data_IF_051474178367
#
_entry.id   IF_051474178367
#
_cell.length_a   1.000
_cell.length_b   1.000
_cell.length_c   1.000
_cell.angle_alpha   90.00
_cell.angle_beta   90.00
_cell.angle_gamma   90.00
#
_symmetry.space_group_name_H-M   'P 1'
#
loop_
_entity.id
_entity.type
_entity.pdbx_description
1 polymer ?
#
# COMPACT_ATOMS: atom_id res chain seq x y z
N UNK A 1 -18.25 -6.80 -20.46
CA UNK A 1 -17.59 -7.88 -19.53
C UNK A 1 -17.54 -7.22 -18.60
N UNK A 2 -18.22 -7.91 -17.27
CA UNK A 2 -18.22 -7.71 -15.94
C UNK A 2 -16.68 -8.08 -15.78
N UNK A 3 -15.83 -7.37 -15.19
CA UNK A 3 -14.37 -7.85 -14.49
C UNK A 3 -14.32 -6.95 -13.04
N UNK A 4 -13.34 -8.67 -12.45
CA UNK A 4 -13.43 -8.45 -11.22
C UNK A 4 -12.02 -8.37 -11.48
N UNK A 5 -11.72 -6.99 -10.26
CA UNK A 5 -10.39 -6.82 -9.35
C UNK A 5 -9.81 -6.53 -8.59
N UNK A 6 -9.10 -7.50 -8.30
CA UNK A 6 -8.54 -7.97 -7.03
C UNK A 6 -7.59 -6.39 -6.27
N UNK A 7 -8.05 -6.27 -4.89
CA UNK A 7 -7.26 -5.18 -4.48
C UNK A 7 -6.68 -5.22 -3.38
N UNK A 8 -4.99 -5.06 -2.97
CA UNK A 8 -5.02 -5.22 -2.16
C UNK A 8 -4.02 -4.30 -1.01
N UNK A 9 -4.77 -4.13 0.76
CA UNK A 9 -4.27 -3.03 1.32
C UNK A 9 -2.86 -2.77 2.15
N UNK A 10 -2.87 -2.10 2.46
CA UNK A 10 -1.23 -1.53 3.14
C UNK A 10 -1.60 -1.45 4.27
N UNK A 11 -0.20 -1.10 4.91
CA UNK A 11 0.05 -0.51 6.20
C UNK A 11 -1.14 0.31 7.13
N UNK A 12 -1.53 -0.10 8.35
CA UNK A 12 -2.80 0.37 9.36
C UNK A 12 -4.20 -0.31 8.61
N UNK A 13 -3.69 -1.57 7.93
CA UNK A 13 -5.27 -2.65 7.95
C UNK A 13 -4.65 -3.94 8.90
N UNK A 14 -3.53 -3.86 9.43
CA UNK A 14 -3.58 -4.73 10.44
C UNK A 14 -4.23 -5.18 11.80
N UNK A 15 -4.13 -6.12 12.59
CA UNK A 15 -5.35 -6.48 13.58
C UNK A 15 -4.46 -7.85 14.32
N UNK A 16 -4.53 -8.08 15.59
CA UNK A 16 -4.30 -9.35 16.59
C UNK A 16 -4.98 -10.50 16.10
N UNK A 17 -4.35 -11.39 15.37
CA UNK A 17 -5.28 -13.00 15.37
C UNK A 17 -4.88 -13.00 13.55
N UNK A 18 -4.93 -11.92 12.76
CA UNK A 18 -5.23 -11.93 11.16
C UNK A 18 -4.40 -13.51 11.06
N UNK A 19 -5.05 -13.95 10.12
CA UNK A 19 -4.17 -15.10 9.57
C UNK A 19 -4.42 -16.26 10.22
N UNK A 20 -4.76 -16.52 11.11
CA UNK A 20 -4.80 -17.73 12.21
C UNK A 20 -5.50 -18.54 11.47
N UNK A 21 -6.94 -18.54 11.30
CA UNK A 21 -7.84 -19.01 10.91
C UNK A 21 -7.46 -20.05 9.03
N UNK A 22 -6.77 -19.12 8.63
CA UNK A 22 -6.01 -19.62 7.18
C UNK A 22 -4.15 -20.52 7.37
N UNK A 23 -4.11 -20.64 8.75
CA UNK A 23 -2.90 -21.56 8.76
C UNK A 23 -3.25 -22.98 8.62
N UNK A 24 -4.49 -23.60 9.07
CA UNK A 24 -4.37 -25.24 8.98
C UNK A 24 -4.30 -25.13 7.42
N UNK A 25 -4.64 -24.74 6.48
CA UNK A 25 -4.94 -25.11 5.06
C UNK A 25 -3.72 -24.45 4.13
N UNK A 26 -2.72 -23.15 5.26
CA UNK A 26 -1.50 -22.88 4.32
C UNK A 26 -0.76 -23.04 5.16
N UNK A 27 -0.29 -23.84 6.32
CA UNK A 27 1.06 -24.15 7.17
C UNK A 27 2.16 -24.10 6.26
N UNK A 28 2.31 -24.85 5.09
CA UNK A 28 3.89 -25.18 4.73
C UNK A 28 4.31 -23.71 4.03
N UNK A 29 3.22 -22.66 3.26
CA UNK A 29 3.60 -21.33 3.12
C UNK A 29 4.06 -20.22 4.11
N UNK A 30 3.24 -20.30 4.85
CA UNK A 30 3.44 -19.55 6.85
C UNK A 30 4.76 -20.26 6.86
N UNK A 31 5.07 -21.33 7.13
CA UNK A 31 5.94 -21.96 8.04
C UNK A 31 7.12 -21.21 6.83
N UNK A 32 7.23 -21.40 5.78
CA UNK A 32 8.66 -20.96 4.55
C UNK A 32 8.74 -19.49 4.98
N UNK A 33 7.72 -18.48 5.06
CA UNK A 33 7.45 -17.28 5.31
C UNK A 33 8.20 -16.73 6.74
N UNK A 34 8.11 -17.88 7.69
CA UNK A 34 9.06 -17.93 8.92
C UNK A 34 10.45 -18.01 8.88
N UNK A 35 10.91 -18.91 7.76
CA UNK A 35 11.73 -19.18 7.24
C UNK A 35 13.13 -18.27 6.55
N UNK A 36 12.07 -17.67 5.49
CA UNK A 36 12.68 -16.64 4.53
C UNK A 36 12.79 -15.20 5.90
N UNK A 37 12.15 -14.83 6.48
CA UNK A 37 12.27 -13.58 7.10
C UNK A 37 13.39 -13.72 8.89
N UNK A 38 13.29 -15.01 9.00
CA UNK A 38 14.24 -15.17 9.75
C UNK A 38 13.49 -15.06 11.25
N UNK A 39 12.31 -14.89 11.62
CA UNK A 39 11.88 -14.84 12.48
C UNK A 39 10.46 -15.56 12.37
N UNK A 40 9.25 -16.17 13.74
CA UNK A 40 8.16 -16.48 13.49
C UNK A 40 7.04 -15.02 13.38
N UNK A 41 6.80 -14.93 12.42
CA UNK A 41 6.08 -13.40 11.93
C UNK A 41 4.59 -14.25 12.25
N UNK A 42 4.31 -14.93 11.72
CA UNK A 42 2.97 -16.08 12.20
C UNK A 42 3.07 -15.88 13.88
N UNK A 43 3.79 -16.18 14.57
CA UNK A 43 3.51 -16.07 16.79
C UNK A 43 3.19 -14.93 16.49
N UNK A 44 3.40 -13.84 16.21
CA UNK A 44 3.25 -11.91 16.20
C UNK A 44 1.77 -11.93 15.60
N UNK A 45 1.17 -12.61 14.21
CA UNK A 45 0.61 -12.00 13.74
C UNK A 45 -0.67 -13.07 14.61
N UNK A 46 -0.82 -13.97 15.26
CA UNK A 46 -1.59 -14.78 15.78
C UNK A 46 -1.77 -14.16 17.01
N UNK A 47 -0.53 -14.35 17.76
CA UNK A 47 -0.96 -14.09 19.25
C UNK A 47 -0.30 -12.42 19.57
N UNK A 48 0.39 -11.97 18.76
CA UNK A 48 1.17 -10.35 18.80
C UNK A 48 0.02 -9.57 19.63
N UNK A 49 0.66 -8.58 20.37
CA UNK A 49 -0.61 -7.58 20.84
C UNK A 49 -0.44 -6.93 19.27
N UNK A 50 -1.41 -5.45 19.42
CA UNK A 50 -1.71 -4.73 18.61
C UNK A 50 -0.32 -3.30 18.54
N UNK A 51 0.28 -3.74 19.25
CA UNK A 51 2.06 -3.14 19.37
C UNK A 51 2.96 -3.95 18.78
N UNK A 52 2.61 -5.10 18.86
CA UNK A 52 3.82 -5.51 18.63
C UNK A 52 3.81 -6.02 16.54
N UNK A 53 2.44 -5.71 16.35
CA UNK A 53 2.45 -5.50 14.81
C UNK A 53 2.54 -4.07 14.53
N UNK A 54 2.56 -2.91 15.25
CA UNK A 54 2.58 -1.66 14.75
C UNK A 54 4.26 -1.18 13.78
N UNK A 55 5.21 -2.30 14.66
CA UNK A 55 6.68 -1.91 13.93
C UNK A 55 6.56 -1.87 11.93
N UNK A 56 7.17 -1.28 11.75
CA UNK A 56 6.88 -1.29 10.20
C UNK A 56 7.84 -2.65 9.68
N UNK A 57 9.02 -3.04 10.26
CA UNK A 57 9.22 -4.24 9.64
C UNK A 57 8.84 -5.74 10.31
N UNK A 58 7.49 -5.59 11.38
CA UNK A 58 6.72 -6.88 11.25
C UNK A 58 5.13 -6.21 9.95
N UNK A 59 4.66 -4.99 10.57
CA UNK A 59 3.45 -4.68 9.94
C UNK A 59 3.07 -4.94 8.53
N UNK A 60 4.55 -4.54 7.15
CA UNK A 60 4.48 -5.07 5.74
C UNK A 60 4.42 -6.18 5.65
N UNK A 61 5.57 -7.40 6.10
CA UNK A 61 5.42 -8.79 6.07
C UNK A 61 4.31 -9.35 6.63
N UNK A 62 3.32 -8.73 7.37
CA UNK A 62 2.78 -9.74 8.21
C UNK A 62 1.29 -9.19 7.23
N UNK A 63 0.96 -8.19 6.18
CA UNK A 63 -0.21 -7.76 5.81
C UNK A 63 -0.06 -9.01 4.16
N UNK A 64 1.41 -8.60 3.85
CA UNK A 64 1.72 -9.04 2.66
C UNK A 64 1.23 -11.20 2.49
N UNK A 65 1.88 -11.60 3.43
CA UNK A 65 1.93 -12.47 4.10
C UNK A 65 0.28 -13.24 3.83
N UNK A 66 -0.29 -12.52 4.73
CA UNK A 66 -2.00 -12.87 4.81
C UNK A 66 -2.88 -12.29 3.62
N UNK A 67 -2.24 -11.37 2.79
CA UNK A 67 -3.08 -11.17 1.09
C UNK A 67 -2.70 -11.98 0.64
N UNK A 68 -1.53 -12.25 0.27
CA UNK A 68 -0.68 -13.06 -0.61
C UNK A 68 -1.42 -14.44 -0.51
N UNK A 69 -1.75 -15.23 0.63
CA UNK A 69 -2.15 -16.62 0.81
C UNK A 69 -3.53 -16.52 0.84
N UNK A 70 -4.38 -15.27 1.04
CA UNK A 70 -5.82 -15.00 0.20
C UNK A 70 -6.31 -15.41 -1.00
N UNK A 71 -5.06 -14.44 -1.70
CA UNK A 71 -4.91 -14.42 -3.17
C UNK A 71 -4.44 -15.90 -4.08
N UNK A 72 -4.10 -16.84 -2.98
CA UNK A 72 -3.42 -17.67 -3.50
C UNK A 72 -4.84 -19.00 -3.55
N UNK A 73 -5.40 -18.74 -2.36
CA UNK A 73 -6.47 -19.72 -2.10
C UNK A 73 -7.53 -19.48 -3.22
N UNK A 74 -8.02 -18.68 -3.80
CA UNK A 74 -9.24 -17.56 -4.83
C UNK A 74 -8.96 -18.99 -6.15
N UNK A 75 -10.15 -19.83 -6.53
CA UNK A 75 -9.94 -20.46 -7.54
C UNK A 75 -10.34 -19.03 -9.03
N UNK A 76 -10.89 -18.17 -8.85
CA UNK A 76 -10.71 -17.40 -10.22
C UNK A 76 -9.86 -16.38 -10.15
N UNK A 77 -9.30 -16.25 -11.34
CA UNK A 77 -7.91 -15.32 -11.45
C UNK A 77 -8.81 -14.26 -12.10
N UNK A 78 -7.86 -13.16 -11.31
CA UNK A 78 -8.60 -11.57 -11.52
C UNK A 78 -8.92 -11.43 -12.92
N UNK A 79 -9.09 -10.38 -13.52
CA UNK A 79 -8.97 -9.33 -14.90
C UNK A 79 -7.88 -8.32 -14.67
N UNK A 80 -8.01 -7.84 -12.99
CA UNK A 80 -6.90 -6.82 -12.94
C UNK A 80 -6.54 -6.72 -11.51
N UNK A 81 -4.85 -6.15 -11.20
CA UNK A 81 -4.80 -6.01 -9.91
C UNK A 81 -4.48 -5.01 -9.51
N UNK A 82 -4.53 -3.86 -8.43
CA UNK A 82 -3.97 -2.97 -7.59
C UNK A 82 -3.79 -3.17 -6.57
N UNK A 83 -2.97 -2.60 -5.74
CA UNK A 83 -2.54 -2.52 -4.07
C UNK A 83 -2.03 -1.26 -3.28
N UNK A 84 -2.27 -0.74 -2.24
CA UNK A 84 -1.94 0.55 -1.83
C UNK A 84 -0.99 0.23 -1.29
N UNK A 85 0.07 1.38 -1.54
CA UNK A 85 1.36 1.06 -0.71
C UNK A 85 2.18 -0.22 -0.83
N UNK A 86 1.97 -0.79 0.32
CA UNK A 86 2.65 -2.03 0.34
C UNK A 86 1.75 -3.57 0.00
N UNK A 87 0.45 -3.24 -0.71
CA UNK A 87 -0.33 -3.93 -0.96
C UNK A 87 -0.02 -4.08 -2.34
N UNK A 88 0.61 -3.06 -3.28
CA UNK A 88 1.31 -3.30 -4.93
C UNK A 88 2.31 -4.28 -4.75
N UNK A 89 2.73 -4.99 -3.78
CA UNK A 89 3.73 -6.24 -3.77
C UNK A 89 3.02 -7.67 -3.19
N UNK A 90 2.21 -7.23 -3.13
CA UNK A 90 0.88 -8.63 -2.77
C UNK A 90 0.26 -8.42 -4.04
N UNK A 91 -0.43 -7.56 -5.23
CA UNK A 91 -0.99 -7.68 -6.72
C UNK A 91 0.31 -7.69 -7.41
N UNK A 92 1.41 -7.88 -7.07
CA UNK A 92 2.78 -8.24 -8.14
C UNK A 92 2.76 -9.81 -7.89
N UNK A 93 2.50 -10.24 -6.57
CA UNK A 93 2.56 -11.90 -6.52
C UNK A 93 1.04 -12.62 -6.66
N UNK A 94 0.17 -12.07 -6.86
CA UNK A 94 -1.36 -12.64 -7.15
C UNK A 94 -1.22 -12.46 -8.67
N UNK A 95 -0.66 -11.48 -9.26
CA UNK A 95 -0.60 -11.57 -10.93
C UNK A 95 0.54 -11.92 -11.89
N UNK A 96 1.08 -12.46 -10.56
CA UNK A 96 2.67 -13.61 -11.05
C UNK A 96 3.82 -12.55 -11.89
N UNK A 97 3.77 -11.53 -11.33
CA UNK A 97 4.70 -10.60 -11.65
C UNK A 97 6.23 -11.09 -10.96
N UNK A 98 5.89 -11.33 -9.78
CA UNK A 98 6.91 -11.95 -8.94
C UNK A 98 6.41 -13.11 -8.23
N UNK A 99 7.73 -13.90 -7.81
CA UNK A 99 7.43 -14.94 -6.88
C UNK A 99 6.90 -14.84 -5.63
N UNK A 100 6.69 -15.70 -4.52
CA UNK A 100 6.05 -15.10 -3.22
C UNK A 100 7.64 -15.31 -2.51
N UNK A 101 8.98 -15.82 -2.89
CA UNK A 101 9.40 -15.53 -1.79
C UNK A 101 10.37 -14.26 -2.61
N UNK A 102 10.21 -14.06 -3.20
CA UNK A 102 10.75 -12.87 -3.69
C UNK A 102 10.13 -11.83 -3.54
N UNK A 103 9.25 -11.25 -3.73
CA UNK A 103 8.22 -10.27 -3.08
C UNK A 103 8.03 -10.35 -1.78
N UNK A 104 7.97 -11.54 -1.03
CA UNK A 104 8.20 -10.87 0.62
C UNK A 104 9.71 -10.60 0.77
N UNK A 105 10.43 -10.82 0.58
CA UNK A 105 12.10 -10.68 0.75
C UNK A 105 12.13 -9.31 0.00
N UNK A 106 11.25 -8.61 -0.77
CA UNK A 106 11.66 -7.31 -0.97
C UNK A 106 11.12 -6.61 -0.53
N UNK A 107 9.43 -7.21 0.24
CA UNK A 107 8.00 -6.70 1.37
C UNK A 107 9.33 -6.06 2.79
N UNK A 108 10.22 -7.39 3.24
CA UNK A 108 11.34 -7.51 4.26
C UNK A 108 12.12 -6.05 4.07
N UNK A 109 12.75 -6.18 2.77
CA UNK A 109 13.91 -5.69 2.74
C UNK A 109 13.45 -3.67 3.09
N UNK A 110 12.13 -3.66 1.94
CA UNK A 110 11.17 -2.40 2.03
C UNK A 110 11.28 -1.70 3.35
N UNK A 111 10.56 -2.91 4.20
CA UNK A 111 9.87 -2.74 5.46
C UNK A 111 11.23 -2.27 6.73
N UNK A 112 12.23 -2.85 6.59
CA UNK A 112 13.43 -2.67 7.10
C UNK A 112 13.81 -1.31 6.69
N UNK A 113 14.36 -0.63 5.51
CA UNK A 113 15.00 0.08 4.93
C UNK A 113 14.06 1.40 5.50
N UNK A 114 12.34 1.39 5.08
CA UNK A 114 11.23 2.61 5.70
C UNK A 114 12.08 2.86 7.09
N UNK A 115 11.62 1.46 7.89
CA UNK A 115 11.79 1.81 9.44
C UNK A 115 13.23 2.56 10.23
N UNK A 116 14.21 1.97 9.72
CA UNK A 116 15.80 2.70 9.48
C UNK A 116 16.14 4.39 8.97
N UNK A 117 15.15 4.33 8.16
CA UNK A 117 14.58 5.86 7.60
C UNK A 117 14.33 6.67 8.52
N UNK A 118 13.30 6.08 9.14
CA UNK A 118 12.50 6.79 10.14
C UNK A 118 13.04 6.99 11.20
N UNK A 119 13.69 5.89 12.21
CA UNK A 119 14.43 6.08 12.88
C UNK A 119 15.61 7.38 12.89
N UNK A 120 16.10 7.47 11.75
CA UNK A 120 17.24 8.71 11.55
C UNK A 120 16.74 10.11 11.20
N UNK A 121 15.63 10.17 10.53
CA UNK A 121 15.20 11.38 9.97
C UNK A 121 13.70 11.35 10.34
N UNK A 122 13.11 11.53 11.40
CA UNK A 122 11.82 11.31 11.66
C UNK A 122 10.78 12.25 11.10
N UNK A 123 9.75 12.14 10.51
CA UNK A 123 8.86 12.86 9.77
C UNK A 123 7.17 12.53 9.98
N UNK A 124 6.45 12.97 9.35
CA UNK A 124 5.22 13.51 9.89
C UNK A 124 4.10 12.62 8.82
N UNK A 125 2.96 12.79 8.74
CA UNK A 125 1.74 12.51 7.76
C UNK A 125 0.44 12.77 8.54
N UNK A 126 -0.11 13.75 7.66
CA UNK A 126 -1.61 13.91 8.28
C UNK A 126 -2.62 14.15 6.93
N UNK A 127 -3.83 13.65 7.48
CA UNK A 127 -4.72 13.02 6.90
C UNK A 127 -5.52 14.79 6.60
N UNK A 128 -5.41 15.15 5.27
CA UNK A 128 -6.91 15.87 4.83
C UNK A 128 -7.97 15.21 4.23
N UNK A 129 -9.09 16.36 5.10
CA UNK A 129 -10.08 15.78 4.74
C UNK A 129 -11.45 16.84 4.20
N UNK A 130 -11.97 16.29 3.29
CA UNK A 130 -12.84 17.49 2.77
C UNK A 130 -12.77 18.98 2.21
N UNK A 131 -11.30 18.45 1.48
CA UNK A 131 -10.49 19.76 0.30
C UNK A 131 -10.18 19.31 -1.04
N UNK A 132 -10.72 20.09 -2.15
CA UNK A 132 -9.97 19.87 -3.10
C UNK A 132 -8.79 19.24 -3.62
N UNK A 133 -8.37 18.46 -4.48
CA UNK A 133 -6.92 18.33 -4.70
C UNK A 133 -5.90 19.21 -4.63
N UNK A 134 -6.45 19.99 -5.86
CA UNK A 134 -5.73 21.34 -6.20
C UNK A 134 -4.94 22.51 -4.96
N UNK A 135 -6.21 22.01 -4.16
CA UNK A 135 -6.08 23.59 -3.22
C UNK A 135 -5.00 22.77 -2.18
N UNK A 136 -5.26 21.29 -1.95
CA UNK A 136 -4.24 20.52 -1.28
C UNK A 136 -2.89 20.83 -1.26
N UNK A 137 -2.35 20.59 -3.44
CA UNK A 137 -1.21 20.49 -3.42
C UNK A 137 -0.79 22.25 -3.72
N UNK A 138 -1.62 23.01 -3.87
CA UNK A 138 -1.28 24.62 -3.80
C UNK A 138 -0.62 25.25 -2.94
N UNK A 139 -1.18 24.18 -1.78
CA UNK A 139 -0.41 24.89 -0.12
C UNK A 139 0.75 23.90 0.14
N UNK A 140 0.32 23.10 0.12
CA UNK A 140 1.91 21.49 -0.13
C UNK A 140 3.32 22.42 -0.58
N UNK A 141 2.70 23.12 -2.05
CA UNK A 141 4.10 23.22 -3.26
C UNK A 141 4.32 24.37 -2.40
N UNK A 142 3.27 25.52 -1.42
CA UNK A 142 3.74 27.12 -1.11
C UNK A 142 4.85 26.45 0.50
N UNK A 143 4.71 25.43 0.77
CA UNK A 143 5.59 24.80 1.73
C UNK A 143 6.67 23.76 1.98
N UNK A 144 7.94 24.46 1.91
CA UNK A 144 8.97 23.28 1.20
C UNK A 144 9.03 22.29 2.57
N UNK A 145 9.22 21.05 2.29
CA UNK A 145 9.42 19.77 3.11
C UNK A 145 8.16 19.09 3.49
N UNK A 146 7.28 19.26 2.85
CA UNK A 146 5.89 18.79 2.71
C UNK A 146 4.94 18.81 1.64
N UNK A 147 4.85 17.36 1.09
CA UNK A 147 3.81 16.67 -0.36
C UNK A 147 2.62 16.22 -0.22
N UNK A 148 1.95 16.27 -0.96
CA UNK A 148 0.82 15.15 -0.88
C UNK A 148 1.08 13.89 -1.32
N UNK A 149 1.09 13.03 -0.38
CA UNK A 149 1.21 11.23 -0.05
C UNK A 149 0.11 10.34 -0.47
N UNK A 150 -0.83 10.39 -0.48
CA UNK A 150 -1.72 9.51 -0.94
C UNK A 150 -3.33 10.15 -1.23
N UNK A 151 -3.48 10.22 -2.34
CA UNK A 151 -4.93 10.39 -2.84
C UNK A 151 -5.74 8.84 -2.85
N UNK A 152 -6.33 9.17 -1.63
CA UNK A 152 -7.07 7.58 -1.35
C UNK A 152 -8.55 7.74 -1.54
N UNK A 153 -9.40 8.92 -1.65
CA UNK A 153 -10.70 9.46 -2.71
C UNK A 153 -11.12 10.73 -2.64
N UNK A 154 -11.91 11.16 -3.37
CA UNK A 154 -12.22 12.32 -3.91
C UNK A 154 -12.58 12.95 -2.20
N UNK A 155 -11.53 14.08 -2.02
CA UNK A 155 -11.73 14.72 -0.73
C UNK A 155 -11.31 14.49 0.08
N UNK A 156 -9.82 13.30 0.34
CA UNK A 156 -9.26 12.33 1.20
C UNK A 156 -7.93 12.30 0.69
N UNK A 157 -7.32 13.55 0.93
CA UNK A 157 -5.56 13.41 0.88
C UNK A 157 -4.74 12.89 1.73
N UNK A 158 -3.34 12.37 1.52
CA UNK A 158 -2.41 12.12 2.95
C UNK A 158 -1.37 13.03 2.70
N UNK A 159 -0.78 13.92 3.19
CA UNK A 159 0.14 14.88 3.26
C UNK A 159 1.55 14.06 4.05
N UNK A 160 2.74 14.22 3.70
CA UNK A 160 4.07 13.84 4.07
C UNK A 160 4.79 14.38 3.83
N UNK A 161 5.87 14.38 5.13
CA UNK A 161 6.85 15.23 5.08
C UNK A 161 7.64 15.54 6.47
N UNK A 162 7.92 16.85 6.35
CA UNK A 162 8.94 17.25 7.79
C UNK A 162 7.99 17.73 8.52
N UNK A 163 8.22 17.19 10.22
CA UNK A 163 6.87 17.54 11.07
C UNK A 163 6.67 19.15 11.44
N UNK A 164 7.41 19.87 11.48
CA UNK A 164 7.26 21.30 11.39
C UNK A 164 6.61 22.03 9.89
N UNK A 165 6.68 21.00 8.69
CA UNK A 165 5.89 21.59 7.52
C UNK A 165 4.65 20.97 7.16
N UNK A 166 4.31 19.45 8.02
CA UNK A 166 3.22 19.31 8.21
C UNK A 166 2.29 19.72 9.03
N UNK A 167 2.57 20.25 10.02
CA UNK A 167 2.20 21.06 11.15
C UNK A 167 1.33 22.43 10.83
N UNK A 168 3.07 23.29 9.78
CA UNK A 168 2.09 23.97 9.39
C UNK A 168 1.43 24.29 7.57
N UNK A 169 1.39 23.21 6.97
CA UNK A 169 0.57 22.46 6.35
C UNK A 169 -0.70 22.43 6.79
N UNK A 170 -1.00 21.36 8.07
CA UNK A 170 -2.75 21.09 8.56
C UNK A 170 -3.11 22.46 9.03
N UNK A 171 -2.55 23.88 9.52
CA UNK A 171 -2.51 25.20 9.44
C UNK A 171 -3.24 25.85 8.91
N UNK A 172 -2.83 25.92 7.54
CA UNK A 172 -3.07 26.47 5.86
C UNK A 172 -4.11 25.60 5.71
N UNK A 173 -4.53 24.43 6.02
CA UNK A 173 -4.99 23.90 5.26
C UNK A 173 -6.38 23.79 5.51
N UNK A 174 -6.47 24.23 7.45
CA UNK A 174 -7.87 24.68 8.28
C UNK A 174 -8.46 25.78 7.82
N UNK A 175 -7.28 26.58 7.94
CA UNK A 175 -7.91 27.79 7.44
C UNK A 175 -8.51 27.79 5.80
N UNK A 176 -7.71 27.27 4.83
CA UNK A 176 -8.36 26.94 3.71
C UNK A 176 -9.97 26.41 3.48
N UNK A 177 -9.84 25.88 4.83
CA UNK A 177 -11.69 25.10 4.58
C UNK A 177 -11.71 23.51 5.10
N UNK A 178 -10.28 22.90 5.21
CA UNK A 178 -10.35 21.44 5.39
C UNK A 178 -11.27 21.32 6.43
N UNK A 179 -12.19 20.25 6.57
CA UNK A 179 -13.06 19.89 7.51
C UNK A 179 -11.62 18.91 8.82
N UNK A 180 -11.14 18.62 8.13
CA UNK A 180 -10.13 17.92 9.63
C UNK A 180 -8.89 18.15 8.54
N UNK A 181 -7.25 18.15 9.57
CA UNK A 181 -6.47 18.25 9.11
C UNK A 181 -5.43 17.84 9.99
N UNK A 182 -5.15 16.42 10.19
CA UNK A 182 -5.17 15.52 11.31
C UNK A 182 -3.63 14.90 11.13
N UNK A 183 -2.60 15.02 12.46
CA UNK A 183 -1.91 13.88 12.25
C UNK A 183 -1.99 12.55 12.26
N UNK A 184 -1.68 11.66 11.73
CA UNK A 184 -1.37 10.35 11.86
C UNK A 184 -0.58 9.54 12.62
N UNK A 185 -0.79 8.86 13.47
CA UNK A 185 0.12 7.61 14.47
C UNK A 185 1.02 7.22 13.86
N UNK A 186 1.56 7.80 13.03
CA UNK A 186 3.35 7.43 12.20
C UNK A 186 4.19 8.43 12.50
N UNK A 187 5.34 7.68 12.60
CA UNK A 187 6.57 8.34 12.97
C UNK A 187 7.55 8.33 11.64
N UNK A 188 7.22 8.24 10.35
CA UNK A 188 7.63 8.47 9.07
C UNK A 188 7.03 9.45 7.55
N UNK A 189 7.40 9.80 6.98
CA UNK A 189 7.09 10.79 6.23
C UNK A 189 7.60 9.63 5.00
N UNK A 190 6.14 8.92 4.79
CA UNK A 190 6.39 7.93 3.53
C UNK A 190 5.64 8.62 2.59
N UNK A 191 6.07 7.95 1.19
CA UNK A 191 5.61 8.66 0.25
C UNK A 191 6.32 9.84 -0.55
N UNK A 192 7.24 10.20 0.29
CA UNK A 192 8.09 11.70 -0.35
C UNK A 192 9.46 11.47 -0.41
N UNK A 193 10.23 12.56 -0.72
CA UNK A 193 11.41 12.48 -0.59
C UNK A 193 11.76 12.06 0.45
N UNK A 194 11.70 12.51 1.77
CA UNK A 194 12.58 12.02 2.77
C UNK A 194 12.53 10.39 2.77
N UNK A 195 12.02 9.59 2.10
CA UNK A 195 12.50 8.40 2.20
C UNK A 195 12.92 7.64 1.01
N UNK A 196 14.04 8.31 0.18
CA UNK A 196 14.81 8.45 -0.89
C UNK A 196 16.54 7.44 -0.41
N UNK A 197 17.16 7.69 1.13
CA UNK A 197 17.77 6.88 1.61
C UNK A 197 16.78 5.00 1.64
N UNK A 198 15.73 5.04 1.49
CA UNK A 198 15.28 3.88 1.88
C UNK A 198 15.25 3.08 0.05
N UNK A 199 14.85 4.19 0.08
CA UNK A 199 14.19 3.50 -1.98
C UNK A 199 15.96 3.19 -2.48
N UNK A 200 16.88 4.22 -2.21
CA UNK A 200 18.33 3.48 -2.61
C UNK A 200 18.89 1.96 -1.96
N UNK A 201 18.49 2.34 -0.64
CA UNK A 201 18.70 0.56 -0.22
C UNK A 201 17.82 -0.37 -0.75
N UNK A 202 16.80 -0.66 -1.12
CA UNK A 202 15.82 -1.17 -1.59
C UNK A 202 15.90 -0.94 -3.37
N UNK A 203 16.70 -0.23 -4.14
CA UNK A 203 16.95 -0.19 -4.92
C UNK A 203 17.73 -1.35 -5.98
N UNK A 204 19.03 -1.78 -5.05
CA UNK A 204 19.50 -2.94 -5.50
C UNK A 204 18.95 -4.75 -5.30
N UNK A 205 18.23 -4.41 -4.45
CA UNK A 205 17.15 -5.85 -4.22
C UNK A 205 16.04 -5.37 -5.55
N UNK A 206 15.65 -4.69 -5.72
CA UNK A 206 14.48 -4.46 -7.03
C UNK A 206 15.58 -4.60 -8.09
N UNK A 207 16.22 -4.25 -8.40
CA UNK A 207 17.36 -4.08 -9.56
C UNK A 207 17.88 -5.68 -9.77
N UNK A 208 17.95 -6.74 -8.66
CA UNK A 208 18.36 -7.91 -8.58
C UNK A 208 17.30 -9.04 -8.83
N UNK A 209 16.44 -8.60 -8.43
CA UNK A 209 14.81 -9.45 -8.27
C UNK A 209 14.66 -9.86 -10.03
N UNK A 210 14.53 -10.95 -10.30
CA UNK A 210 13.45 -11.58 -11.51
C UNK A 210 11.91 -11.00 -11.39
N UNK A 211 11.35 -10.35 -12.90
CA UNK A 211 10.12 -9.63 -12.76
C UNK A 211 9.88 -10.35 -13.65
N UNK A 212 8.48 -10.68 -13.59
CA UNK A 212 8.04 -11.80 -14.67
C UNK A 212 6.70 -11.22 -15.63
N UNK A 213 6.55 -11.35 -16.88
CA UNK A 213 4.95 -11.16 -17.27
C UNK A 213 3.92 -11.70 -16.31
N UNK A 214 3.08 -10.28 -15.91
CA UNK A 214 1.86 -10.80 -15.06
C UNK A 214 0.60 -11.05 -15.81
N UNK A 215 -0.10 -12.43 -15.62
CA UNK A 215 -1.04 -12.35 -15.99
C UNK A 215 -2.40 -11.56 -16.40
N UNK A 216 -2.56 -10.69 -15.72
CA UNK A 216 -3.53 -9.43 -15.54
C UNK A 216 -2.51 -7.98 -15.89
N UNK A 217 -3.10 -7.20 -16.03
CA UNK A 217 -2.83 -5.91 -15.70
C UNK A 217 -2.25 -5.32 -14.19
N UNK A 218 -1.52 -4.87 -14.32
CA UNK A 218 -1.56 -4.03 -12.61
C UNK A 218 -1.26 -2.99 -12.74
N UNK A 219 -1.80 -2.18 -11.98
CA UNK A 219 -2.18 -0.80 -11.84
C UNK A 219 -1.27 -0.53 -10.67
N UNK A 220 -0.11 0.48 -11.20
CA UNK A 220 0.97 0.93 -10.02
C UNK A 220 0.75 2.14 -9.33
N UNK A 221 1.12 2.36 -8.40
CA UNK A 221 0.68 3.75 -7.43
C UNK A 221 1.12 4.48 -7.80
N UNK A 222 2.23 4.82 -8.97
CA UNK A 222 2.92 5.76 -9.15
C UNK A 222 2.73 6.33 -10.45
N UNK A 223 1.97 5.79 -11.68
CA UNK A 223 1.56 5.89 -13.01
C UNK A 223 -0.38 6.04 -13.01
N UNK A 224 -1.00 5.20 -11.53
CA UNK A 224 -1.82 4.65 -11.81
C UNK A 224 -3.02 4.10 -12.95
N UNK A 225 -1.97 3.64 -13.75
CA UNK A 225 -2.34 3.33 -15.21
C UNK A 225 -1.77 1.80 -15.04
N UNK A 226 -2.31 0.79 -15.80
CA UNK A 226 -1.89 -0.72 -15.99
C UNK A 226 -1.09 -0.79 -16.74
N UNK A 227 -0.18 -1.85 -16.63
CA UNK A 227 0.64 -2.63 -17.38
C UNK A 227 1.14 -3.94 -17.34
N UNK A 228 1.30 -4.31 -18.39
CA UNK A 228 1.63 -5.90 -18.20
C UNK A 228 3.24 -6.13 -18.64
N UNK A 229 4.49 -4.79 -18.65
CA UNK A 229 5.68 -4.95 -19.21
C UNK A 229 6.58 -4.69 -17.72
N UNK A 230 7.02 -5.96 -17.69
CA UNK A 230 8.06 -6.28 -16.22
C UNK A 230 8.84 -4.94 -16.14
N UNK A 231 9.44 -4.75 -17.00
CA UNK A 231 10.61 -3.15 -16.71
C UNK A 231 10.04 -2.29 -16.35
N UNK A 232 8.61 -1.81 -17.22
CA UNK A 232 7.52 -0.81 -16.38
C UNK A 232 7.11 -0.82 -14.80
N UNK A 233 7.32 -2.26 -14.70
CA UNK A 233 6.68 -2.64 -13.16
C UNK A 233 7.76 -2.35 -12.26
N UNK A 234 8.84 -2.92 -12.29
CA UNK A 234 9.95 -2.62 -11.86
C UNK A 234 10.73 -1.47 -11.61
N UNK A 235 10.60 -0.42 -12.90
CA UNK A 235 10.80 1.29 -12.53
C UNK A 235 9.95 1.72 -11.80
N UNK A 236 8.72 1.62 -11.65
CA UNK A 236 7.74 1.69 -10.84
C UNK A 236 7.68 1.20 -9.34
N UNK A 237 8.27 0.60 -8.97
CA UNK A 237 8.35 -0.15 -7.68
C UNK A 237 9.83 0.42 -7.30
N UNK A 238 10.92 0.64 -8.49
CA UNK A 238 11.75 1.66 -7.87
C UNK A 238 11.67 3.44 -7.23
N UNK A 239 10.50 3.98 -8.03
CA UNK A 239 10.20 4.81 -7.71
C UNK A 239 9.24 5.41 -6.41
N UNK A 240 8.66 4.08 -5.94
CA UNK A 240 6.84 4.22 -5.48
C UNK A 240 7.56 5.04 -3.97
N UNK A 241 8.33 4.25 -3.51
CA UNK A 241 8.51 4.90 -1.89
C UNK A 241 8.56 6.63 -1.80
N UNK A 242 8.95 7.18 -2.64
CA UNK A 242 9.09 8.82 -3.08
C UNK A 242 8.50 9.08 -3.63
N UNK A 243 7.18 8.52 -4.14
CA UNK A 243 6.31 8.75 -4.98
C UNK A 243 4.95 8.87 -4.67
N UNK A 244 4.03 9.71 -4.79
CA UNK A 244 2.28 9.40 -3.52
C UNK A 244 1.79 8.39 -4.67
N UNK A 245 1.04 7.59 -3.76
CA UNK A 245 0.22 6.95 -4.26
C UNK A 245 -0.93 7.41 -4.65
N UNK A 246 -1.32 6.92 -6.07
CA UNK A 246 -2.34 7.74 -6.94
C UNK A 246 -3.87 6.65 -6.78
N UNK A 247 -4.11 6.48 -5.48
CA UNK A 247 -5.42 5.25 -5.26
C UNK A 247 -6.49 5.67 -5.95
N UNK A 248 -6.65 7.01 -6.15
CA UNK A 248 -8.03 7.23 -6.61
C UNK A 248 -8.42 7.50 -8.14
N UNK A 249 -7.01 7.81 -8.41
CA UNK A 249 -6.45 7.66 -10.06
C UNK A 249 -6.94 6.06 -10.62
N UNK A 250 -6.28 5.49 -9.18
CA UNK A 250 -5.97 3.57 -9.97
C UNK A 250 -7.27 3.60 -10.19
N UNK A 251 -8.43 3.56 -9.14
CA UNK A 251 -9.37 3.21 -9.05
C UNK A 251 -10.17 3.49 -10.51
N UNK A 252 -10.48 4.88 -10.44
CA UNK A 252 -11.14 5.46 -11.14
C UNK A 252 -10.85 5.14 -12.78
N UNK A 253 -9.73 4.38 -13.08
CA UNK A 253 -8.76 3.82 -14.42
C UNK A 253 -9.26 2.23 -14.48
N UNK A 254 -9.09 1.58 -13.31
CA UNK A 254 -10.05 0.50 -13.28
C UNK A 254 -11.50 0.77 -13.56
N UNK A 255 -12.15 1.49 -13.02
CA UNK A 255 -13.52 1.73 -13.42
C UNK A 255 -13.83 1.50 -15.03
N UNK A 256 -12.91 2.84 -15.40
CA UNK A 256 -12.89 2.72 -17.05
C UNK A 256 -12.65 1.85 -17.71
N UNK A 257 -11.50 0.86 -17.58
CA UNK A 257 -11.38 -0.22 -17.95
C UNK A 257 -11.97 -1.06 -18.09
N UNK A 258 -13.48 -1.32 -17.41
CA UNK A 258 -14.21 -2.33 -16.94
C UNK A 258 -14.83 -2.81 -16.31
N UNK A 259 -14.14 -2.53 -14.65
CA UNK A 259 -13.68 -3.18 -13.36
C UNK A 259 -15.52 -2.96 -12.84
N UNK A 260 -16.23 -3.89 -12.39
CA UNK A 260 -17.39 -3.69 -11.99
C UNK A 260 -17.64 -4.67 -10.70
N UNK A 261 -16.87 -5.26 -10.52
CA UNK A 261 -16.93 -5.97 -9.17
C UNK A 261 -14.84 -5.89 -8.51
N UNK A 262 -15.05 -5.35 -7.13
CA UNK A 262 -13.64 -5.30 -6.25
C UNK A 262 -13.74 -6.29 -4.88
N UNK A 263 -12.51 -6.60 -4.72
CA UNK A 263 -12.45 -7.76 -4.42
C UNK A 263 -11.66 -7.37 -3.40
N UNK A 264 -11.29 -6.73 -2.24
CA UNK A 264 -10.14 -6.82 -1.31
C UNK A 264 -9.78 -8.02 -0.51
N UNK A 265 -8.23 -8.50 -0.95
CA UNK A 265 -7.90 -9.80 -0.23
C UNK A 265 -6.76 -9.32 0.58
N UNK A 266 -7.21 -9.14 1.63
CA UNK A 266 -6.84 -8.71 2.76
C UNK A 266 -6.93 -8.50 4.70
N UNK A 267 -6.55 -8.36 5.29
CA UNK A 267 -6.73 -7.93 6.91
C UNK A 267 -7.48 -6.70 6.50
N UNK A 268 -8.79 -6.41 6.97
CA UNK A 268 -9.46 -4.84 6.86
C UNK A 268 -10.45 -4.99 6.48
N UNK A 269 -10.64 -3.82 5.99
CA UNK A 269 -11.94 -3.19 5.63
C UNK A 269 -11.15 -1.71 4.49
N UNK A 270 -10.33 -1.18 5.00
CA UNK A 270 -10.09 -0.37 4.36
C UNK A 270 -10.10 0.24 2.75
N UNK A 271 -9.96 -0.66 1.95
CA UNK A 271 -9.50 -0.30 0.51
C UNK A 271 -11.15 -0.44 -0.02
N UNK A 272 -12.52 -1.26 0.53
CA UNK A 272 -13.54 -1.20 0.32
C UNK A 272 -14.52 0.39 0.48
N UNK A 273 -13.72 0.73 1.16
CA UNK A 273 -14.34 2.16 1.94
C UNK A 273 -14.04 3.06 1.14
N UNK A 274 -12.68 2.98 0.61
CA UNK A 274 -11.98 4.02 -0.61
C UNK A 274 -12.84 4.11 -1.60
N UNK A 275 -12.76 2.84 -2.11
CA UNK A 275 -13.24 2.52 -3.57
C UNK A 275 -15.41 2.73 -3.37
N UNK A 276 -15.84 2.48 -2.22
CA UNK A 276 -17.25 3.13 -2.33
C UNK A 276 -17.30 4.33 -2.45
N UNK A 277 -16.26 5.40 -1.97
CA UNK A 277 -16.40 6.60 -2.21
C UNK A 277 -15.61 6.86 -3.69
N UNK A 278 -15.19 6.03 -4.72
CA UNK A 278 -14.75 6.51 -5.73
C UNK A 278 -15.61 6.12 -6.92
N UNK A 279 -16.26 4.86 -6.39
CA UNK A 279 -17.34 4.23 -7.40
C UNK A 279 -18.52 4.64 -7.67
N UNK A 280 -19.39 4.81 -8.93
CA UNK A 280 -20.89 4.81 -8.85
C UNK A 280 -21.31 3.39 -8.24
N UNK A 281 -22.92 4.17 -8.44
CA UNK A 281 -23.85 2.92 -7.90
C UNK A 281 -23.50 1.76 -9.05
N UNK A 282 -23.87 0.68 -8.38
CA UNK A 282 -23.65 -0.59 -8.99
C UNK A 282 -22.74 -1.35 -9.11
N UNK A 283 -21.58 -0.78 -8.40
CA UNK A 283 -20.07 -1.50 -8.56
C UNK A 283 -20.43 -2.42 -7.09
N UNK A 284 -20.42 -4.11 -7.16
CA UNK A 284 -20.06 -4.80 -6.38
C UNK A 284 -18.65 -5.04 -5.70
N UNK A 285 -18.41 -4.01 -4.27
CA UNK A 285 -17.65 -4.61 -3.29
C UNK A 285 -17.83 -5.12 -2.29
N UNK A 286 -16.64 -5.98 -2.37
CA UNK A 286 -16.48 -6.94 -1.11
C UNK A 286 -15.29 -7.31 -0.14
N UNK A 287 -15.30 -8.31 0.69
CA UNK A 287 -13.94 -8.54 1.10
C UNK A 287 -13.40 -9.70 1.69
N UNK A 288 -12.62 -10.58 1.52
CA UNK A 288 -11.87 -11.67 1.94
C UNK A 288 -10.98 -11.28 3.09
N UNK A 289 -11.18 -11.99 4.21
CA UNK A 289 -9.66 -11.82 5.06
C UNK A 289 -9.65 -12.89 6.00
#
# INVERSE_FOLDING_TARGET
MNKTAYIFPGQGSQFPGMGQDLYPSHKELMERANVILGFRITDIMFQGSADDLKATRVTQPAIFLHSVVLAMSQEQLPDMVAGHSLGEFSALVAAGALSFEDGLRLVSLRAQAMQKCCEKQPGAMAAVINLPDDVIERICADIPGVVPANYNSPGQVVISGEEAAVDQACTQLKAAGAKRALKLPVSGAFHSPLMEPAREELARAIEATPFQVPRCPVYQNVTASPTTDPEVIKENCLKQLTSPVRWTQTVQNMLRDGATRFVELGPGTVLQGLVKRIAAEGIIIEGIQ
#
